data_IF_701953419124
#
_entry.id   IF_701953419124
#
_cell.length_a   1.000
_cell.length_b   1.000
_cell.length_c   1.000
_cell.angle_alpha   90.00
_cell.angle_beta   90.00
_cell.angle_gamma   90.00
#
_symmetry.space_group_name_H-M   'P 1'
#
loop_
_entity.id
_entity.type
_entity.pdbx_description
1 polymer ?
#
# COMPACT_ATOMS: atom_id res chain seq x y z
N UNK A 1 -5.64 34.82 -13.96
CA UNK A 1 -5.19 34.07 -12.85
C UNK A 1 -5.28 32.54 -12.82
N UNK A 2 -4.02 32.01 -13.17
CA UNK A 2 -4.03 30.39 -13.16
C UNK A 2 -4.84 29.74 -12.25
N UNK A 3 -5.49 28.98 -12.22
CA UNK A 3 -5.94 28.20 -11.27
C UNK A 3 -5.33 26.96 -11.00
N UNK A 4 -4.49 27.03 -9.51
CA UNK A 4 -3.36 25.89 -9.29
C UNK A 4 -4.59 24.91 -8.51
N UNK A 5 -4.39 23.38 -9.27
CA UNK A 5 -4.70 22.24 -8.63
C UNK A 5 -4.72 22.17 -7.07
N UNK A 6 -5.68 21.92 -6.62
CA UNK A 6 -5.48 21.62 -5.51
C UNK A 6 -4.10 20.86 -4.67
N UNK A 7 -3.62 21.13 -3.85
CA UNK A 7 -2.40 20.81 -3.26
C UNK A 7 -3.01 19.19 -2.79
N UNK A 8 -2.23 18.01 -3.08
CA UNK A 8 -2.36 16.85 -2.64
C UNK A 8 -0.91 16.30 -1.64
N UNK A 9 -1.68 15.54 -0.72
CA UNK A 9 -0.37 15.23 0.11
C UNK A 9 0.01 13.76 0.17
N UNK A 10 0.71 13.17 0.90
CA UNK A 10 1.23 12.20 0.67
C UNK A 10 1.42 11.56 2.37
N UNK A 11 0.95 10.38 2.82
CA UNK A 11 1.20 9.58 3.87
C UNK A 11 2.44 8.63 3.63
N UNK A 12 3.56 9.15 4.88
CA UNK A 12 4.64 8.02 4.54
C UNK A 12 4.80 7.66 5.93
N UNK A 13 5.16 6.15 5.75
CA UNK A 13 5.50 5.32 7.16
C UNK A 13 6.65 4.60 6.89
N UNK A 14 7.58 4.64 7.94
CA UNK A 14 9.12 4.68 7.92
C UNK A 14 9.25 2.78 8.71
N UNK A 15 9.35 2.16 8.24
CA UNK A 15 10.01 0.83 9.79
C UNK A 15 11.65 0.27 8.93
N UNK A 16 12.43 0.52 9.94
CA UNK A 16 13.53 -0.76 10.23
C UNK A 16 13.29 -1.72 10.81
N UNK A 17 13.25 -3.18 9.80
CA UNK A 17 13.00 -4.47 10.07
C UNK A 17 14.47 -5.10 10.01
N UNK A 18 14.32 -6.00 11.02
CA UNK A 18 15.88 -6.85 10.94
C UNK A 18 15.57 -8.03 10.70
N UNK A 19 15.39 -7.95 9.13
CA UNK A 19 15.32 -8.79 7.74
C UNK A 19 16.05 -8.44 6.68
N UNK A 20 16.53 -9.46 5.90
CA UNK A 20 16.82 -9.08 4.48
C UNK A 20 15.70 -8.68 3.56
N UNK A 21 16.08 -7.93 2.61
CA UNK A 21 14.90 -7.34 1.97
C UNK A 21 14.40 -8.54 0.92
N UNK A 22 14.71 -9.66 0.82
CA UNK A 22 13.89 -10.66 0.31
C UNK A 22 12.85 -11.05 0.86
N UNK A 23 12.93 -11.39 2.37
CA UNK A 23 12.11 -11.74 2.76
C UNK A 23 10.35 -10.85 2.98
N UNK A 24 10.94 -9.77 3.07
CA UNK A 24 9.74 -8.58 3.05
C UNK A 24 9.38 -8.66 1.82
N UNK A 25 9.93 -8.39 0.56
CA UNK A 25 9.62 -8.48 -0.54
C UNK A 25 8.68 -9.62 -0.78
N UNK A 26 9.01 -10.99 -0.29
CA UNK A 26 7.95 -11.99 -0.76
C UNK A 26 6.74 -11.56 -0.16
N UNK A 27 6.62 -10.99 1.12
CA UNK A 27 5.56 -10.79 2.13
C UNK A 27 4.82 -9.27 1.30
N UNK A 28 5.37 -9.03 0.86
CA UNK A 28 4.89 -7.63 -0.21
C UNK A 28 4.14 -8.33 -1.66
N UNK A 29 4.86 -9.17 -2.24
CA UNK A 29 4.56 -9.73 -3.55
C UNK A 29 3.82 -11.08 -3.15
N UNK A 30 4.00 -11.97 -2.77
CA UNK A 30 2.90 -13.54 -2.77
C UNK A 30 1.28 -12.91 -2.04
N UNK A 31 0.89 -13.14 -2.61
CA UNK A 31 -0.73 -13.12 -2.44
C UNK A 31 -1.34 -13.91 -1.14
N UNK A 32 -1.04 -14.95 -0.68
CA UNK A 32 -1.35 -15.60 0.52
C UNK A 32 -0.39 -14.64 1.66
N UNK A 33 0.52 -14.78 1.25
CA UNK A 33 1.29 -13.43 2.85
C UNK A 33 0.81 -12.27 2.57
N UNK A 34 0.65 -11.50 1.57
CA UNK A 34 -0.30 -10.35 1.71
C UNK A 34 -1.28 -10.49 2.60
N UNK A 35 -2.28 -11.27 2.19
CA UNK A 35 -3.32 -11.70 2.59
C UNK A 35 -3.20 -11.60 4.43
N UNK A 36 -2.10 -12.32 4.60
CA UNK A 36 -1.93 -12.80 6.41
C UNK A 36 -1.35 -10.94 7.31
N UNK A 37 -1.45 -9.99 6.29
CA UNK A 37 -0.73 -8.71 7.23
C UNK A 37 -1.44 -7.46 6.59
N UNK A 38 -2.24 -7.66 5.39
CA UNK A 38 -3.34 -6.90 4.68
C UNK A 38 -4.74 -6.96 4.43
N UNK A 39 -5.21 -7.64 3.49
CA UNK A 39 -6.12 -8.27 2.60
C UNK A 39 -6.59 -9.39 1.92
N UNK A 40 -7.66 -9.79 1.40
CA UNK A 40 -7.53 -10.53 0.91
C UNK A 40 -7.49 -10.11 -0.77
N UNK A 41 -6.90 -10.75 -1.88
CA UNK A 41 -6.36 -10.06 -2.43
C UNK A 41 -5.99 -10.81 -4.00
N UNK A 42 -6.21 -10.68 -5.29
CA UNK A 42 -5.38 -11.36 -6.60
C UNK A 42 -4.17 -10.69 -7.03
N UNK A 43 -3.52 -10.74 -6.09
CA UNK A 43 -1.97 -9.70 -6.63
C UNK A 43 -1.62 -10.78 -7.43
N UNK A 44 -0.91 -10.01 -8.11
CA UNK A 44 0.60 -10.71 -9.09
C UNK A 44 1.73 -9.37 -9.35
N UNK A 45 2.81 -10.06 -8.93
CA UNK A 45 3.97 -8.80 -9.41
C UNK A 45 4.16 -8.64 -10.72
N UNK A 46 3.25 -8.41 -11.51
CA UNK A 46 3.47 -8.22 -13.15
C UNK A 46 3.27 -6.49 -12.95
N UNK A 47 3.72 -5.73 -14.17
CA UNK A 47 3.41 -4.24 -14.60
C UNK A 47 2.29 -4.88 -15.15
N UNK A 48 1.17 -3.79 -14.66
CA UNK A 48 0.13 -3.62 -15.60
C UNK A 48 -0.77 -4.77 -15.17
N UNK A 49 -0.63 -5.59 -14.61
CA UNK A 49 -1.88 -6.62 -13.67
C UNK A 49 -2.86 -5.94 -13.05
N UNK A 50 -4.12 -6.02 -13.03
CA UNK A 50 -5.24 -5.28 -12.36
C UNK A 50 -5.79 -6.21 -11.40
N UNK A 51 -5.81 -5.92 -9.94
CA UNK A 51 -6.18 -6.20 -8.99
C UNK A 51 -7.10 -5.41 -7.92
N UNK A 52 -7.32 -6.46 -6.80
CA UNK A 52 -8.41 -5.75 -5.75
C UNK A 52 -7.95 -5.99 -4.38
N UNK A 53 -8.09 -5.10 -3.66
CA UNK A 53 -7.87 -5.81 -2.07
C UNK A 53 -9.82 -5.78 -1.88
N UNK A 54 -9.86 -6.62 -0.53
CA UNK A 54 -10.83 -7.10 -0.26
C UNK A 54 -11.27 -6.91 0.82
N UNK A 55 -12.14 -6.81 2.05
CA UNK A 55 -12.39 -6.88 3.35
C UNK A 55 -14.17 -6.45 3.38
N UNK A 56 -14.27 -6.39 4.92
CA UNK A 56 -15.34 -5.85 5.58
C UNK A 56 -15.61 -4.25 5.41
N UNK A 57 -16.74 -3.97 4.44
CA UNK A 57 -17.19 -2.48 4.29
C UNK A 57 -17.39 -1.85 5.64
N UNK A 58 -16.51 -0.42 5.48
CA UNK A 58 -16.43 0.63 6.40
C UNK A 58 -18.00 1.45 6.19
N UNK A 59 -18.10 2.56 7.02
CA UNK A 59 -19.08 3.75 6.58
C UNK A 59 -17.96 4.20 5.48
N UNK A 60 -16.69 4.45 5.35
CA UNK A 60 -16.53 5.45 3.95
C UNK A 60 -15.57 4.35 3.18
N UNK A 61 -16.11 3.32 2.82
CA UNK A 61 -15.28 2.49 2.23
C UNK A 61 -16.11 0.83 1.98
N UNK A 62 -16.29 0.94 1.11
CA UNK A 62 -17.37 -0.74 0.27
C UNK A 62 -16.47 -2.03 0.71
N UNK A 63 -15.45 -1.71 1.32
CA UNK A 63 -14.55 -3.37 1.22
C UNK A 63 -13.99 -3.45 0.15
N UNK A 64 -13.74 -2.96 -1.05
CA UNK A 64 -12.96 -3.35 -2.32
C UNK A 64 -11.93 -1.81 -2.44
N UNK A 65 -10.85 -2.28 -2.76
CA UNK A 65 -9.70 -1.71 -3.55
C UNK A 65 -9.70 -1.62 -4.79
N UNK A 66 -9.71 -0.73 -5.55
CA UNK A 66 -9.26 -1.39 -6.60
C UNK A 66 -7.59 -1.08 -7.41
N UNK A 67 -6.80 -1.73 -7.98
CA UNK A 67 -5.20 -1.39 -7.80
C UNK A 67 -5.06 -1.45 -9.32
N UNK A 68 -3.99 -1.44 -9.50
CA UNK A 68 -3.15 -1.74 -10.84
C UNK A 68 -1.66 -1.57 -10.51
N UNK A 69 -1.53 -2.36 -10.99
CA UNK A 69 0.30 -2.89 -10.68
C UNK A 69 1.26 -1.92 -11.53
N UNK A 70 2.11 -0.79 -10.68
CA UNK A 70 2.83 0.21 -11.62
C UNK A 70 4.35 0.15 -11.96
N UNK A 71 5.07 -0.55 -10.52
CA UNK A 71 6.41 -1.19 -10.87
C UNK A 71 6.27 -1.89 -9.88
N UNK A 72 7.57 -3.01 -10.29
CA UNK A 72 7.95 -4.05 -10.05
C UNK A 72 10.07 -4.00 -10.36
N UNK A 73 10.45 -3.99 -9.11
CA UNK A 73 11.84 -3.90 -9.22
C UNK A 73 12.04 -4.90 -7.97
N UNK A 74 12.27 -5.90 -8.28
CA UNK A 74 12.44 -7.32 -7.52
C UNK A 74 13.41 -6.83 -5.85
N UNK A 75 12.75 -6.60 -4.33
CA UNK A 75 13.93 -6.45 -3.74
C UNK A 75 13.92 -4.65 -3.46
N UNK A 76 13.42 -4.15 -4.46
CA UNK A 76 13.86 -2.46 -4.05
C UNK A 76 12.77 -1.67 -4.25
N UNK A 77 11.67 -2.03 -4.79
CA UNK A 77 10.62 -1.07 -5.06
C UNK A 77 9.25 -1.69 -5.82
N UNK A 78 8.17 -1.63 -5.15
CA UNK A 78 6.97 -1.80 -5.25
C UNK A 78 5.85 -0.85 -5.23
N UNK A 79 4.74 -0.90 -6.83
CA UNK A 79 3.66 0.16 -6.54
C UNK A 79 2.90 -0.18 -7.35
N UNK A 80 1.45 0.40 -6.84
CA UNK A 80 0.44 0.10 -7.43
C UNK A 80 -0.55 1.24 -6.72
N UNK A 81 -1.62 1.73 -7.50
CA UNK A 81 -2.70 2.26 -7.53
C UNK A 81 -3.52 1.63 -6.50
N UNK A 82 -4.42 2.81 -5.31
CA UNK A 82 -5.36 2.13 -4.57
C UNK A 82 -6.41 3.07 -4.52
N UNK A 83 -7.60 2.79 -5.54
CA UNK A 83 -8.13 3.60 -5.57
C UNK A 83 -9.76 3.18 -5.25
N UNK A 84 -10.55 3.95 -4.88
CA UNK A 84 -12.02 3.89 -4.62
C UNK A 84 -12.56 2.70 -6.07
N UNK A 85 -13.69 1.70 -5.14
CA UNK A 85 -14.46 0.63 -6.18
C UNK A 85 -15.61 1.19 -6.63
N UNK A 86 -15.82 0.43 -7.49
CA UNK A 86 -17.55 0.82 -7.55
C UNK A 86 -18.44 1.96 -7.89
N UNK A 87 -19.35 1.95 -7.46
CA UNK A 87 -20.22 3.77 -7.50
C UNK A 87 -18.92 5.21 -6.77
N UNK A 88 -17.80 4.46 -5.80
CA UNK A 88 -17.22 5.40 -5.45
C UNK A 88 -16.19 5.89 -6.30
N UNK A 89 -15.88 4.71 -7.22
CA UNK A 89 -14.60 5.33 -7.80
C UNK A 89 -14.77 6.37 -8.44
N UNK A 90 -15.90 6.86 -9.19
CA UNK A 90 -15.71 8.28 -9.79
C UNK A 90 -15.22 9.50 -9.43
N UNK A 91 -15.83 9.35 -7.99
CA UNK A 91 -15.39 10.80 -7.36
C UNK A 91 -14.17 10.46 -5.98
N UNK A 92 -13.86 9.45 -6.12
CA UNK A 92 -13.36 8.98 -4.47
C UNK A 92 -11.91 8.59 -4.95
N UNK A 93 -11.31 7.94 -3.74
CA UNK A 93 -10.09 8.03 -3.38
C UNK A 93 -9.35 7.80 -5.00
N UNK A 94 -8.18 8.27 -5.15
CA UNK A 94 -7.55 7.90 -6.60
C UNK A 94 -5.61 7.81 -5.96
N UNK A 95 -4.89 7.24 -5.25
CA UNK A 95 -3.97 6.86 -4.70
C UNK A 95 -3.04 6.42 -5.21
N UNK A 96 -1.81 6.13 -5.15
CA UNK A 96 -0.39 5.34 -5.48
C UNK A 96 0.38 5.01 -4.23
N UNK A 97 -0.08 3.56 -3.95
CA UNK A 97 1.22 3.08 -2.96
C UNK A 97 2.60 2.44 -3.27
N UNK A 98 3.12 3.17 -2.47
CA UNK A 98 4.79 2.80 -3.01
C UNK A 98 5.72 1.96 -1.81
N UNK A 99 6.50 1.59 -2.01
CA UNK A 99 7.13 0.48 -1.20
C UNK A 99 8.57 0.42 -1.57
N UNK A 100 9.45 1.18 -1.03
CA UNK A 100 10.86 1.46 -0.97
C UNK A 100 11.30 0.66 -0.21
N UNK A 101 12.20 -0.62 -0.61
CA UNK A 101 13.13 -1.61 0.52
C UNK A 101 14.56 -1.08 0.27
N UNK A 102 15.48 -0.41 1.29
CA UNK A 102 16.60 0.08 1.29
C UNK A 102 17.46 -0.75 2.17
N UNK A 103 18.40 -1.73 2.16
CA UNK A 103 19.02 -2.24 2.71
C UNK A 103 19.71 -1.40 4.03
N UNK A 104 20.27 -2.15 4.85
CA UNK A 104 20.69 -1.25 6.14
C UNK A 104 21.58 -2.50 6.54
N UNK A 105 22.62 -2.31 7.40
CA UNK A 105 23.30 -3.09 8.44
C UNK A 105 23.07 -3.79 9.07
N UNK A 106 21.76 -3.87 9.78
CA UNK A 106 21.31 -4.96 9.91
C UNK A 106 19.52 -5.56 9.34
N UNK A 107 19.34 -4.77 8.51
CA UNK A 107 18.61 -5.51 7.69
C UNK A 107 18.11 -4.79 6.48
N UNK A 108 16.73 -4.46 6.36
CA UNK A 108 16.15 -3.26 5.53
C UNK A 108 15.39 -2.30 6.40
N UNK A 109 15.11 -1.08 5.90
CA UNK A 109 14.51 -0.14 5.83
C UNK A 109 13.44 0.16 5.17
N UNK A 110 12.16 -0.17 5.27
CA UNK A 110 10.75 0.13 4.69
C UNK A 110 10.18 1.35 4.37
N UNK A 111 9.49 1.70 3.38
CA UNK A 111 9.39 2.75 3.33
C UNK A 111 7.91 2.81 2.96
N UNK A 112 6.61 2.97 3.00
CA UNK A 112 5.81 3.14 2.20
C UNK A 112 5.33 4.41 2.11
N UNK A 113 4.68 4.53 1.16
CA UNK A 113 4.36 6.21 1.05
C UNK A 113 2.63 5.79 -0.27
N UNK A 114 1.62 6.89 0.82
CA UNK A 114 0.91 6.72 -0.11
C UNK A 114 0.14 8.08 -0.54
N UNK A 115 0.03 8.50 -1.82
CA UNK A 115 0.46 9.53 -2.61
C UNK A 115 -1.03 10.16 -3.14
N UNK A 116 -1.44 11.17 -3.02
CA UNK A 116 -2.45 11.95 -4.25
C UNK A 116 -3.76 12.07 -3.16
N UNK A 117 -3.52 12.14 -1.82
CA UNK A 117 -4.80 12.51 -0.92
C UNK A 117 -5.05 13.60 -1.02
N UNK A 118 -6.53 14.56 -1.69
CA UNK A 118 -6.89 15.64 -2.07
C UNK A 118 -7.42 15.91 -0.55
N UNK A 119 -7.30 17.54 -0.46
CA UNK A 119 -8.57 17.66 0.52
C UNK A 119 -9.77 17.09 0.96
N UNK A 120 -10.49 16.89 -0.34
CA UNK A 120 -11.64 16.24 0.38
C UNK A 120 -11.64 14.86 0.61
N UNK A 121 -10.45 13.93 0.49
CA UNK A 121 -10.00 13.07 0.72
C UNK A 121 -9.44 12.67 2.38
N UNK A 122 -9.57 14.15 3.19
CA UNK A 122 -9.49 13.70 4.55
C UNK A 122 -9.80 12.94 5.86
N UNK A 123 -10.89 12.22 5.61
CA UNK A 123 -11.41 11.21 6.67
C UNK A 123 -10.69 9.76 5.83
N UNK A 124 -10.77 9.63 4.98
CA UNK A 124 -9.49 8.83 3.90
C UNK A 124 -7.70 8.60 4.05
N UNK A 125 -8.09 9.50 4.62
CA UNK A 125 -6.44 10.07 4.61
C UNK A 125 -6.26 9.74 6.51
N UNK A 126 -6.97 10.07 7.35
CA UNK A 126 -6.87 9.63 8.60
C UNK A 126 -7.05 8.49 9.07
N UNK A 127 -7.81 7.42 8.10
CA UNK A 127 -8.01 6.11 8.37
C UNK A 127 -6.92 5.64 8.05
N UNK A 128 -5.93 5.75 6.80
CA UNK A 128 -5.01 5.45 6.51
C UNK A 128 -3.67 5.31 7.25
N UNK A 129 -3.50 6.76 7.91
CA UNK A 129 -2.50 7.11 8.87
C UNK A 129 -2.68 6.13 9.99
N UNK A 130 -4.12 5.89 10.30
CA UNK A 130 -4.15 4.80 11.74
C UNK A 130 -4.04 3.39 11.30
N UNK A 131 -4.76 2.79 9.78
CA UNK A 131 -4.71 1.42 9.39
C UNK A 131 -2.92 1.01 8.79
N UNK A 132 -2.22 2.05 8.43
CA UNK A 132 -0.89 1.67 7.79
C UNK A 132 0.09 1.49 8.99
N UNK A 133 -0.20 1.74 10.24
CA UNK A 133 0.80 2.20 10.98
C UNK A 133 0.83 0.50 11.70
N UNK A 134 -0.63 -0.10 11.88
CA UNK A 134 -1.03 -1.18 12.10
C UNK A 134 -0.61 -2.42 10.78
N UNK A 135 -0.78 -1.92 9.64
CA UNK A 135 -0.47 -3.17 8.30
C UNK A 135 1.14 -3.23 8.64
N UNK A 136 1.84 -1.95 8.52
CA UNK A 136 3.28 -2.38 8.46
C UNK A 136 3.89 -3.40 9.72
N UNK A 137 3.40 -3.37 10.78
CA UNK A 137 3.33 -3.93 11.84
C UNK A 137 3.42 -5.77 11.60
N UNK A 138 2.07 -5.81 11.01
CA UNK A 138 1.79 -7.27 10.37
C UNK A 138 2.55 -7.52 9.62
N UNK A 139 3.21 -6.40 8.70
CA UNK A 139 4.21 -6.76 7.25
C UNK A 139 5.56 -7.78 8.09
N UNK A 140 5.90 -7.03 9.08
CA UNK A 140 7.26 -7.53 10.06
C UNK A 140 6.75 -8.95 10.64
N UNK A 141 6.08 -8.80 11.03
CA UNK A 141 5.58 -10.37 11.47
C UNK A 141 5.56 -11.20 10.59
N UNK A 142 4.63 -10.84 9.17
CA UNK A 142 4.91 -11.92 7.99
C UNK A 142 6.61 -12.31 7.82
N UNK A 143 6.72 -11.21 7.72
CA UNK A 143 8.25 -11.57 7.53
C UNK A 143 8.81 -12.51 8.25
N UNK A 144 9.33 -12.35 9.63
CA UNK A 144 10.10 -12.57 10.45
C UNK A 144 9.88 -13.83 10.89
N UNK A 145 7.85 -14.58 10.09
CA UNK A 145 7.70 -15.63 10.60
C UNK A 145 8.59 -16.88 8.92
N UNK A 146 8.96 -15.79 8.18
CA UNK A 146 9.78 -16.78 6.42
C UNK A 146 10.99 -17.66 7.19
N UNK A 147 11.17 -18.69 6.55
CA UNK A 147 12.51 -18.98 6.69
C UNK A 147 13.23 -18.62 5.40
#
# INVERSE_FOLDING_TARGET
MTKRAAATRSLVIEREMPHPPEKVWRALTEGPLIEAWLMKNDFQPVVGHRFTFRATPMPHWNGVTDCEVLVVEPNERLSYSWNASGEEAAGGLKTVVTWTLTPTKGGVLVRMEQSGFRPEDEANYQGASYGWQRFVGGLERVAAGLD
#
